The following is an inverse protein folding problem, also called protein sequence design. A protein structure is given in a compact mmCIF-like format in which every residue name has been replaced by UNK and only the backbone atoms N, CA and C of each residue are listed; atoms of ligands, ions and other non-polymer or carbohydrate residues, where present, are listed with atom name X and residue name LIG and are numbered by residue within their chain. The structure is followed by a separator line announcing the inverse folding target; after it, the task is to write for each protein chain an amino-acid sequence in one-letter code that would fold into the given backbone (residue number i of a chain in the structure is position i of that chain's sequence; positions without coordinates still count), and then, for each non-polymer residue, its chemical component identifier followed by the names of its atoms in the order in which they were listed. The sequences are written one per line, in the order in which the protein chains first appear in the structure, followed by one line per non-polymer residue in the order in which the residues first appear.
data_IF_766645652727
#
_entry.id   IF_766645652727
#
_cell.length_a   1.000
_cell.length_b   1.000
_cell.length_c   1.000
_cell.angle_alpha   90.00
_cell.angle_beta   90.00
_cell.angle_gamma   90.00
#
_symmetry.space_group_name_H-M   'P 1'
#
loop_
_entity.id
_entity.type
_entity.pdbx_description
1 polymer ?
#
# COMPACT_ATOMS: atom_id res chain seq x y z
N UNK A 1 -24.06 -18.86 14.64
CA UNK A 1 -22.91 -19.24 13.70
C UNK A 1 -22.44 -17.80 13.05
N UNK A 2 -21.15 -17.36 13.92
CA UNK A 2 -20.72 -16.00 12.94
C UNK A 2 -20.47 -16.17 11.64
N UNK A 3 -21.16 -14.85 10.82
CA UNK A 3 -20.78 -14.69 9.22
C UNK A 3 -18.99 -14.89 9.02
N UNK A 4 -18.74 -15.77 8.65
CA UNK A 4 -17.05 -15.87 7.75
C UNK A 4 -17.49 -15.30 6.98
N UNK A 5 -16.45 -13.87 6.42
CA UNK A 5 -16.09 -13.35 5.19
C UNK A 5 -15.28 -14.12 4.45
N UNK A 6 -15.13 -13.57 2.94
CA UNK A 6 -13.77 -14.25 2.42
C UNK A 6 -13.61 -12.92 1.54
N UNK A 7 -12.09 -12.92 1.29
CA UNK A 7 -10.98 -12.22 1.23
C UNK A 7 -10.85 -12.40 -0.62
N UNK A 8 -10.88 -11.33 -1.59
CA UNK A 8 -10.43 -11.28 -2.55
C UNK A 8 -8.94 -11.10 -2.94
N UNK A 9 -8.31 -12.27 -3.80
CA UNK A 9 -6.82 -12.45 -4.13
C UNK A 9 -7.15 -11.73 -5.99
N UNK A 10 -6.88 -10.90 -6.56
CA UNK A 10 -6.70 -10.68 -7.64
C UNK A 10 -5.03 -11.64 -7.99
N UNK A 11 -5.30 -12.21 -9.03
CA UNK A 11 -4.30 -12.79 -9.83
C UNK A 11 -3.68 -11.50 -10.77
N UNK A 12 -2.23 -11.50 -10.42
CA UNK A 12 -1.83 -10.08 -11.23
C UNK A 12 -0.13 -10.65 -11.99
N UNK A 13 0.46 -10.18 -12.90
CA UNK A 13 1.35 -10.81 -13.68
C UNK A 13 2.49 -9.77 -13.12
N UNK A 14 4.00 -10.58 -12.69
CA UNK A 14 4.70 -9.62 -12.39
C UNK A 14 5.18 -8.77 -13.34
N UNK A 15 5.68 -7.91 -12.86
CA UNK A 15 5.90 -6.57 -13.91
C UNK A 15 4.47 -5.77 -14.86
N UNK A 16 3.64 -6.02 -14.25
CA UNK A 16 2.21 -5.40 -14.56
C UNK A 16 1.87 -4.31 -13.50
N UNK A 17 1.38 -3.66 -13.86
CA UNK A 17 0.21 -2.74 -12.92
C UNK A 17 -0.62 -3.38 -11.74
N UNK A 18 -0.50 -2.88 -10.54
CA UNK A 18 -1.26 -3.59 -9.61
C UNK A 18 -3.17 -3.24 -10.09
N UNK A 19 -3.84 -4.30 -9.87
CA UNK A 19 -4.91 -4.66 -9.51
C UNK A 19 -5.51 -3.24 -8.84
N UNK A 20 -6.96 -3.21 -8.82
CA UNK A 20 -7.69 -1.97 -8.21
C UNK A 20 -7.36 -2.31 -7.31
N UNK A 21 -7.46 -1.09 -6.22
CA UNK A 21 -7.44 -1.11 -4.41
C UNK A 21 -6.79 -2.48 -4.08
N UNK A 22 -5.79 -2.18 -3.65
CA UNK A 22 -4.36 -3.27 -3.24
C UNK A 22 -4.65 -3.30 -1.95
N UNK A 23 -4.35 -3.80 -1.32
CA UNK A 23 -4.09 -3.71 0.36
C UNK A 23 -2.75 -3.25 0.91
N UNK A 24 -2.51 -2.72 1.46
CA UNK A 24 -1.54 -1.80 2.10
C UNK A 24 -0.79 -2.16 3.29
N UNK A 25 0.31 -2.70 3.62
CA UNK A 25 0.93 -2.83 4.65
C UNK A 25 0.98 -2.05 5.47
N UNK A 26 0.66 -1.68 7.07
CA UNK A 26 0.56 -0.38 7.91
C UNK A 26 1.64 0.03 8.34
N UNK A 27 1.49 1.20 7.60
CA UNK A 27 2.97 1.76 8.19
C UNK A 27 4.51 1.58 6.64
N UNK A 28 3.99 0.92 6.05
CA UNK A 28 4.16 1.50 4.73
C UNK A 28 4.01 2.10 3.45
N UNK A 29 4.72 2.98 3.03
CA UNK A 29 4.55 3.72 1.62
C UNK A 29 4.04 3.05 0.38
N UNK A 30 4.94 2.11 0.41
CA UNK A 30 5.31 1.00 -1.24
C UNK A 30 5.34 -0.51 -1.11
N UNK A 31 4.34 -0.96 0.02
CA UNK A 31 4.70 -2.76 0.24
C UNK A 31 3.17 -3.01 0.60
N UNK A 32 2.73 -3.84 -0.21
CA UNK A 32 1.15 -4.65 -0.15
C UNK A 32 1.20 -5.91 -0.08
N UNK A 33 -0.34 -6.58 0.55
CA UNK A 33 -0.06 -7.97 0.31
C UNK A 33 -0.63 -8.17 -0.33
N UNK A 34 0.67 -9.56 -0.75
CA UNK A 34 0.93 -10.57 -1.81
C UNK A 34 0.78 -12.53 -1.25
N UNK A 35 0.35 -13.33 -2.48
CA UNK A 35 0.14 -14.58 -2.15
C UNK A 35 0.97 -15.16 -3.23
N UNK A 36 1.73 -16.23 -3.18
CA UNK A 36 1.95 -17.20 -3.97
C UNK A 36 2.34 -18.44 -3.60
N UNK A 37 1.25 -19.41 -4.34
CA UNK A 37 1.60 -20.57 -4.65
C UNK A 37 2.75 -21.48 -5.12
N UNK A 38 3.09 -22.51 -4.20
CA UNK A 38 4.33 -23.59 -4.79
C UNK A 38 3.97 -25.13 -4.70
N UNK A 39 3.55 -25.36 -5.46
CA UNK A 39 2.82 -27.29 -5.41
C UNK A 39 2.04 -27.29 -4.65
N UNK A 40 0.80 -26.21 -4.97
CA UNK A 40 -0.57 -26.09 -4.12
C UNK A 40 -0.61 -25.48 -2.78
N UNK A 41 1.04 -25.24 -2.52
CA UNK A 41 1.07 -24.34 -1.07
C UNK A 41 0.97 -23.22 -1.07
N UNK A 42 0.21 -22.46 -0.05
CA UNK A 42 -0.22 -20.85 -0.03
C UNK A 42 0.75 -20.64 0.61
N UNK A 43 1.95 -19.47 0.25
CA UNK A 43 2.84 -18.78 0.91
C UNK A 43 2.75 -16.89 0.98
N UNK A 44 2.28 -16.28 1.81
CA UNK A 44 1.96 -15.17 1.83
C UNK A 44 3.42 -13.98 1.76
N UNK A 45 3.60 -13.40 0.80
CA UNK A 45 5.12 -12.14 0.62
C UNK A 45 4.41 -10.91 0.59
N UNK A 46 5.25 -10.01 0.31
CA UNK A 46 5.22 -8.78 -0.20
C UNK A 46 5.21 -8.43 -1.59
N UNK A 47 4.34 -7.66 -2.04
CA UNK A 47 4.64 -6.80 -3.08
C UNK A 47 4.60 -5.24 -3.31
N UNK A 48 5.13 -4.33 -4.35
CA UNK A 48 5.87 -3.51 -4.11
C UNK A 48 5.72 -2.90 -5.56
N UNK A 49 5.63 -1.50 -5.88
CA UNK A 49 5.71 -0.48 -6.89
C UNK A 49 7.21 -0.37 -7.25
N UNK A 50 7.56 -0.81 -8.82
CA UNK A 50 8.64 -0.46 -9.38
C UNK A 50 8.16 0.06 -10.57
N UNK A 51 8.82 1.19 -11.21
CA UNK A 51 8.31 1.59 -12.56
C UNK A 51 6.89 1.42 -12.73
N UNK A 52 5.89 1.51 -12.15
CA UNK A 52 4.24 1.76 -12.16
C UNK A 52 3.92 0.37 -11.93
N UNK A 53 5.10 -0.92 -11.83
CA UNK A 53 4.62 -2.38 -12.52
C UNK A 53 4.90 -2.90 -11.10
N UNK A 54 4.20 -4.28 -10.77
CA UNK A 54 4.00 -4.67 -9.55
C UNK A 54 5.86 -6.10 -9.56
N UNK A 55 6.62 -5.41 -8.81
CA UNK A 55 7.59 -6.09 -7.73
C UNK A 55 7.50 -6.88 -7.08
N UNK A 56 7.73 -8.12 -6.10
CA UNK A 56 7.54 -8.77 -5.09
C UNK A 56 8.47 -10.09 -4.57
N UNK A 57 8.55 -10.25 -3.32
CA UNK A 57 9.18 -11.04 -2.70
C UNK A 57 8.59 -12.19 -2.17
N UNK A 58 8.38 -13.59 -1.97
CA UNK A 58 8.50 -14.67 -1.54
C UNK A 58 9.53 -15.44 -0.63
N UNK A 59 9.42 -15.97 0.89
CA UNK A 59 10.62 -16.81 1.52
C UNK A 59 9.88 -18.41 1.09
N UNK A 60 11.19 -18.76 0.23
CA UNK A 60 10.99 -19.98 0.07
C UNK A 60 12.16 -20.99 0.17
N UNK A 61 11.84 -22.02 1.17
CA UNK A 61 12.67 -22.99 1.68
C UNK A 61 14.10 -22.01 2.44
N UNK A 62 15.27 -22.16 2.07
CA UNK A 62 16.35 -20.85 2.66
C UNK A 62 16.46 -19.33 2.07
N UNK A 63 15.67 -19.68 0.39
CA UNK A 63 16.23 -18.36 -0.06
C UNK A 63 14.96 -17.56 -0.24
N UNK A 64 15.04 -15.96 -0.63
CA UNK A 64 14.07 -15.04 -1.32
C UNK A 64 14.19 -15.23 -2.82
N UNK A 65 12.86 -15.74 -3.45
CA UNK A 65 12.67 -15.51 -4.68
C UNK A 65 12.03 -14.12 -5.07
N UNK A 66 12.28 -13.58 -6.23
CA UNK A 66 11.74 -12.12 -6.36
C UNK A 66 11.25 -11.75 -8.04
N UNK A 67 12.38 -13.31 -9.01
CA UNK A 67 12.24 -13.45 -10.16
C UNK A 67 10.84 -13.80 -10.31
N UNK A 68 10.22 -14.09 -11.49
CA UNK A 68 9.32 -13.93 -12.20
C UNK A 68 9.41 -15.54 -12.91
N UNK A 69 10.07 -15.55 -13.34
CA UNK A 69 10.53 -16.91 -13.53
C UNK A 69 10.42 -18.03 -12.38
N UNK A 70 11.46 -17.73 -11.62
CA UNK A 70 11.04 -18.63 -9.96
C UNK A 70 9.82 -19.09 -9.40
N UNK A 71 8.93 -17.33 -9.78
CA UNK A 71 7.88 -17.49 -8.94
C UNK A 71 6.60 -18.03 -10.45
N UNK A 72 6.98 -18.09 -10.97
CA UNK A 72 5.88 -18.93 -12.22
C UNK A 72 5.21 -17.76 -13.34
N UNK A 73 5.64 -16.48 -12.80
CA UNK A 73 5.40 -15.15 -13.49
C UNK A 73 3.89 -14.43 -13.46
N UNK A 74 3.00 -15.18 -12.14
CA UNK A 74 1.66 -14.62 -11.69
C UNK A 74 1.93 -15.09 -9.98
N UNK A 75 1.45 -13.83 -9.26
CA UNK A 75 1.05 -13.88 -8.03
C UNK A 75 -0.48 -13.18 -8.01
N UNK A 76 -1.03 -13.31 -6.77
CA UNK A 76 -2.21 -12.67 -5.83
C UNK A 76 -1.56 -12.16 -5.61
N UNK A 77 -2.85 -10.42 -5.35
CA UNK A 77 -2.72 -9.50 -4.68
C UNK A 77 -3.83 -9.40 -4.03
N UNK A 78 -4.08 -9.00 -2.71
CA UNK A 78 -4.92 -8.80 -2.17
C UNK A 78 -5.46 -7.44 -2.05
N UNK A 79 -6.64 -7.60 -2.28
CA UNK A 79 -7.94 -6.13 -2.73
C UNK A 79 -8.88 -6.19 -2.14
N UNK A 80 -9.11 -5.11 -1.81
CA UNK A 80 -10.10 -4.43 -1.03
C UNK A 80 -11.34 -4.25 -2.03
N UNK A 81 -12.85 -3.74 -1.75
CA UNK A 81 -13.99 -3.18 -2.76
C UNK A 81 -13.82 -1.63 -2.35
N UNK A 82 -13.52 -0.97 -1.33
CA UNK A 82 -12.77 -0.12 -1.60
C UNK A 82 -11.70 0.67 -0.35
N UNK A 83 -10.97 1.33 -0.51
CA UNK A 83 -9.72 1.71 0.03
C UNK A 83 -10.06 2.58 0.96
N UNK A 84 -11.12 3.17 1.63
CA UNK A 84 -11.52 4.14 2.64
C UNK A 84 -11.90 2.66 3.83
N UNK A 85 -11.75 2.33 4.96
CA UNK A 85 -11.63 1.79 5.78
C UNK A 85 -13.72 1.74 6.07
N UNK A 86 -14.43 2.66 6.16
CA UNK A 86 -15.50 2.70 6.62
C UNK A 86 -16.32 2.77 5.09
N UNK A 87 -15.83 3.03 4.09
CA UNK A 87 -16.37 2.74 2.78
C UNK A 87 -16.37 1.27 2.64
N UNK A 88 -15.53 0.59 3.06
CA UNK A 88 -15.19 -1.34 2.72
C UNK A 88 -15.99 -1.78 3.92
N UNK A 89 -16.04 -0.90 5.16
CA UNK A 89 -17.28 -2.00 5.92
C UNK A 89 -18.41 -1.87 5.52
N UNK A 90 -18.85 -0.38 5.34
CA UNK A 90 -20.22 -0.33 4.71
C UNK A 90 -20.35 -1.33 3.50
N UNK A 91 -19.87 -1.74 2.72
CA UNK A 91 -20.00 -2.11 1.74
C UNK A 91 -19.58 -3.59 1.72
N UNK A 92 -18.79 -4.30 2.55
CA UNK A 92 -18.47 -5.53 2.55
C UNK A 92 -18.91 -6.19 4.11
N UNK A 93 -18.87 -5.60 5.26
CA UNK A 93 -19.64 -5.29 6.84
C UNK A 93 -17.81 -6.09 7.37
N UNK A 94 -16.96 -5.78 6.90
CA UNK A 94 -15.57 -5.62 7.38
C UNK A 94 -14.63 -4.95 6.76
N UNK A 95 -13.18 -4.90 7.60
CA UNK A 95 -12.32 -3.62 7.30
C UNK A 95 -11.46 -4.11 7.56
N UNK A 96 -9.71 -4.25 6.63
CA UNK A 96 -9.14 -4.63 7.16
C UNK A 96 -8.02 -3.75 8.07
N UNK A 97 -7.58 -4.61 9.25
CA UNK A 97 -7.20 -4.33 10.51
C UNK A 97 -5.46 -4.86 10.48
N UNK A 98 -4.22 -4.19 10.47
CA UNK A 98 -3.61 -4.63 11.54
C UNK A 98 -3.45 -5.05 12.74
N UNK A 99 -3.48 -6.16 13.87
CA UNK A 99 -3.37 -6.50 14.83
C UNK A 99 -2.04 -7.64 15.29
N UNK A 100 -1.96 -7.30 16.77
CA UNK A 100 -1.34 -9.02 17.18
C UNK A 100 -1.88 -10.08 17.18
N UNK A 101 -1.00 -11.14 16.48
CA UNK A 101 -1.24 -12.28 15.82
C UNK A 101 -1.64 -13.15 17.39
N UNK A 102 -2.00 -12.76 18.72
CA UNK A 102 -2.60 -13.71 20.12
C UNK A 102 -3.67 -12.66 19.53
N UNK A 103 -4.01 -11.56 19.09
CA UNK A 103 -5.32 -10.79 18.99
C UNK A 103 -6.33 -12.12 18.56
N UNK A 104 -6.28 -13.29 17.77
CA UNK A 104 -6.80 -14.13 16.84
C UNK A 104 -8.23 -14.60 17.90
N UNK A 105 -7.62 -14.40 19.12
CA UNK A 105 -8.48 -15.42 20.48
C UNK A 105 -9.94 -14.43 20.84
N UNK A 106 -9.51 -13.38 19.91
CA UNK A 106 -11.34 -12.75 19.39
C UNK A 106 -12.05 -12.84 18.25
N UNK A 107 -12.38 -13.95 18.60
CA UNK A 107 -13.14 -14.22 17.21
C UNK A 107 -14.57 -13.59 16.85
N UNK A 108 -15.03 -12.82 18.03
CA UNK A 108 -16.40 -11.84 17.82
C UNK A 108 -16.16 -10.90 17.24
N UNK A 109 -14.91 -10.54 16.96
CA UNK A 109 -14.15 -8.88 16.41
C UNK A 109 -13.46 -9.15 15.34
N UNK A 110 -12.59 -10.19 15.10
CA UNK A 110 -11.78 -10.47 14.39
C UNK A 110 -11.35 -11.18 13.55
N UNK A 111 -11.74 -11.91 12.25
CA UNK A 111 -11.33 -12.84 11.55
C UNK A 111 -9.84 -12.77 10.82
N UNK A 112 -9.20 -13.70 10.86
CA UNK A 112 -7.78 -13.91 10.74
C UNK A 112 -7.61 -14.08 8.92
N UNK A 113 -6.75 -13.09 8.17
CA UNK A 113 -6.67 -13.42 6.85
C UNK A 113 -5.97 -14.18 6.82
N UNK A 114 -6.27 -15.50 5.80
CA UNK A 114 -5.53 -16.57 6.21
C UNK A 114 -5.78 -17.24 4.53
N UNK A 115 -4.73 -18.26 4.20
CA UNK A 115 -4.98 -18.82 2.73
C UNK A 115 -4.27 -20.33 3.05
N UNK A 116 -4.96 -21.45 3.34
CA UNK A 116 -4.23 -22.91 4.08
C UNK A 116 -3.96 -22.43 5.38
N UNK A 117 -2.67 -22.89 5.84
CA UNK A 117 -2.05 -22.33 7.31
C UNK A 117 -1.06 -21.39 6.73
N UNK A 118 -1.17 -20.79 5.98
CA UNK A 118 -0.75 -19.44 5.43
C UNK A 118 -0.94 -18.14 6.20
N UNK A 119 -0.70 -17.06 7.09
CA UNK A 119 -1.10 -15.92 7.24
C UNK A 119 -0.18 -14.80 7.01
N UNK A 120 -0.37 -13.54 6.51
CA UNK A 120 0.39 -12.55 6.62
C UNK A 120 1.13 -12.17 7.76
N UNK A 121 2.10 -11.61 7.52
CA UNK A 121 2.76 -11.04 9.15
C UNK A 121 3.90 -9.92 8.59
N UNK A 122 4.01 -9.11 9.52
CA UNK A 122 5.04 -8.34 9.40
C UNK A 122 6.02 -8.21 10.54
N UNK A 123 7.49 -9.09 9.97
CA UNK A 123 8.48 -9.80 10.76
C UNK A 123 9.65 -8.52 11.05
N UNK A 124 10.36 -8.36 11.70
CA UNK A 124 11.44 -7.89 11.86
C UNK A 124 12.15 -8.76 11.46
N UNK A 125 13.34 -8.36 10.35
CA UNK A 125 14.66 -8.85 9.79
C UNK A 125 15.53 -8.63 10.99
N UNK A 126 16.70 -9.83 10.84
CA UNK A 126 18.17 -9.75 12.04
C UNK A 126 18.71 -7.97 12.03
N UNK A 127 18.34 -7.40 10.83
CA UNK A 127 19.20 -5.89 10.50
C UNK A 127 18.33 -4.61 10.81
N UNK A 128 17.48 -5.20 11.59
CA UNK A 128 16.36 -4.22 12.31
C UNK A 128 14.89 -3.87 11.17
N UNK A 129 14.98 -4.07 10.13
CA UNK A 129 14.14 -3.43 9.14
C UNK A 129 12.77 -4.56 8.95
N UNK A 130 11.74 -3.94 8.86
CA UNK A 130 9.99 -5.24 9.11
C UNK A 130 10.05 -4.91 7.70
N UNK A 131 9.74 -5.90 6.98
CA UNK A 131 9.21 -6.83 5.88
C UNK A 131 7.70 -7.51 6.22
N UNK A 132 7.03 -7.40 5.42
CA UNK A 132 5.58 -8.46 4.99
C UNK A 132 6.10 -9.81 4.82
N UNK A 133 6.05 -10.79 5.34
CA UNK A 133 6.20 -12.43 5.21
C UNK A 133 4.91 -13.08 5.59
N UNK A 134 5.11 -14.27 6.08
CA UNK A 134 4.10 -15.17 6.52
C UNK A 134 4.14 -16.11 7.77
N UNK A 135 3.21 -16.42 8.64
CA UNK A 135 3.90 -17.54 9.62
C UNK A 135 2.74 -18.75 8.98
N UNK A 136 3.58 -19.82 9.00
CA UNK A 136 3.25 -21.45 8.44
C UNK A 136 2.71 -21.73 10.12
N UNK A 137 1.38 -21.72 10.13
CA UNK A 137 0.17 -22.03 11.30
C UNK A 137 0.44 -23.41 12.05
N UNK A 138 1.03 -24.22 10.88
CA UNK A 138 1.17 -25.65 11.38
C UNK A 138 2.44 -25.96 11.59
N UNK A 139 3.21 -25.31 11.70
CA UNK A 139 4.57 -24.77 12.59
C UNK A 139 5.16 -23.71 13.41
N UNK A 140 3.98 -23.08 13.20
CA UNK A 140 4.06 -22.11 14.65
C UNK A 140 5.20 -21.43 14.30
N UNK A 141 5.52 -20.61 12.60
CA UNK A 141 7.32 -19.90 12.17
C UNK A 141 6.65 -19.08 11.66
N UNK A 142 7.24 -17.80 11.89
CA UNK A 142 6.98 -16.83 10.55
C UNK A 142 8.36 -17.10 9.99
N UNK A 143 8.49 -16.73 8.64
CA UNK A 143 8.80 -16.35 7.50
C UNK A 143 9.08 -15.00 7.05
N UNK A 144 10.01 -14.79 6.50
CA UNK A 144 10.04 -13.30 5.75
C UNK A 144 11.56 -13.20 4.58
N UNK A 145 10.94 -13.26 2.89
CA UNK A 145 12.21 -13.53 1.92
C UNK A 145 13.38 -11.58 2.25
N UNK A 146 14.51 -12.08 2.46
CA UNK A 146 15.16 -10.25 2.32
C UNK A 146 16.70 -10.90 1.98
N UNK A 147 16.97 -9.73 1.59
CA UNK A 147 18.49 -9.98 0.88
C UNK A 147 19.07 -11.18 0.70
N UNK A 148 18.11 -12.54 -0.83
CA UNK A 148 18.17 -13.25 -1.14
C UNK A 148 18.45 -14.49 0.07
N UNK A 149 18.00 -14.84 0.91
CA UNK A 149 17.49 -15.48 2.28
C UNK A 149 15.84 -15.49 2.83
N UNK A 150 15.43 -16.55 3.63
CA UNK A 150 14.54 -16.70 4.28
C UNK A 150 14.97 -16.32 5.81
N UNK A 151 14.61 -15.22 6.22
CA UNK A 151 14.94 -15.32 7.61
C UNK A 151 13.39 -16.11 8.10
N UNK A 152 13.38 -16.66 9.63
CA UNK A 152 12.11 -17.23 10.63
C UNK A 152 12.59 -16.73 11.79
N UNK A 153 11.40 -16.63 12.36
CA UNK A 153 11.39 -16.42 13.42
C UNK A 153 9.96 -17.60 13.99
N UNK A 154 10.48 -17.74 15.59
CA UNK A 154 9.85 -19.03 16.09
C UNK A 154 9.18 -19.11 17.36
N UNK A 155 8.57 -19.78 17.92
CA UNK A 155 7.88 -19.75 19.67
C UNK A 155 7.06 -18.32 19.95
N UNK A 156 6.95 -17.87 21.19
CA UNK A 156 6.29 -17.40 21.81
C UNK A 156 6.36 -15.84 21.20
N UNK A 157 7.64 -15.55 20.67
CA UNK A 157 7.95 -14.13 19.98
C UNK A 157 6.72 -13.63 19.09
N UNK A 158 6.22 -14.83 18.12
CA UNK A 158 5.03 -14.88 17.01
C UNK A 158 4.12 -14.07 17.20
N UNK A 159 3.68 -14.34 18.82
CA UNK A 159 2.43 -14.10 19.04
C UNK A 159 1.88 -12.36 19.42
N UNK A 160 3.18 -11.83 18.92
CA UNK A 160 3.13 -9.84 18.86
C UNK A 160 3.40 -9.90 17.86
N UNK A 161 3.90 -10.08 16.93
CA UNK A 161 3.76 -10.06 15.63
C UNK A 161 2.11 -9.27 14.88
N UNK A 162 2.58 -8.47 14.13
CA UNK A 162 1.30 -7.55 13.95
C UNK A 162 0.86 -8.34 12.68
N UNK A 163 -0.41 -9.18 12.47
CA UNK A 163 -0.78 -10.00 11.65
C UNK A 163 -2.26 -9.08 10.79
N UNK A 164 -2.86 -9.16 9.66
CA UNK A 164 -3.80 -9.20 8.78
C UNK A 164 -5.30 -9.84 9.82
N UNK A 165 -6.26 -8.58 10.21
CA UNK A 165 -7.66 -9.35 10.51
C UNK A 165 -8.61 -8.43 9.40
N UNK A 166 -9.86 -9.43 9.14
CA UNK A 166 -10.91 -8.85 8.96
C UNK A 166 -11.52 -8.43 10.37
N UNK A 167 -12.07 -7.21 10.72
CA UNK A 167 -12.71 -6.62 11.27
C UNK A 167 -13.66 -6.13 11.33
N UNK A 168 -14.82 -7.19 12.24
CA UNK A 168 -16.39 -6.95 12.30
C UNK A 168 -17.26 -5.70 12.33
N UNK A 169 -16.52 -5.04 13.22
CA UNK A 169 -17.44 -4.01 13.63
C UNK A 169 -16.88 -2.81 12.75
N UNK A 170 -17.83 -1.60 12.99
CA UNK A 170 -17.69 -0.57 12.15
C UNK A 170 -16.03 0.46 12.80
N UNK A 171 -15.04 0.67 12.08
CA UNK A 171 -13.99 1.31 12.16
C UNK A 171 -14.27 2.73 13.77
N UNK A 172 -13.46 3.11 14.32
CA UNK A 172 -13.11 3.86 15.04
C UNK A 172 -14.21 4.92 14.65
N UNK A 173 -14.70 6.23 14.99
CA UNK A 173 -15.20 7.36 14.56
C UNK A 173 -14.46 8.56 15.57
N UNK A 174 -14.25 9.97 15.24
CA UNK A 174 -13.89 10.99 16.03
C UNK A 174 -12.62 10.63 16.52
N UNK A 175 -12.09 10.15 15.92
CA UNK A 175 -10.34 10.21 16.38
C UNK A 175 -9.72 11.37 15.03
N UNK A 176 -8.62 12.05 15.41
CA UNK A 176 -7.76 13.09 14.54
C UNK A 176 -7.14 11.72 13.91
N UNK A 177 -6.53 12.29 12.45
CA UNK A 177 -5.58 11.65 11.27
C UNK A 177 -4.55 12.39 11.33
N UNK A 178 -3.73 11.19 11.77
CA UNK A 178 -1.87 11.40 11.85
C UNK A 178 -1.06 11.30 10.65
N UNK A 179 -1.70 10.54 10.12
CA UNK A 179 -0.72 10.18 8.88
C UNK A 179 -1.27 10.20 7.03
N UNK A 180 -0.41 10.75 6.34
CA UNK A 180 -1.05 11.49 5.24
C UNK A 180 -1.71 10.09 4.35
N UNK A 181 -2.87 10.65 3.39
CA UNK A 181 -3.70 8.80 3.62
C UNK A 181 -3.85 9.43 1.74
N UNK A 182 -2.44 7.98 1.67
CA UNK A 182 -2.60 7.72 -0.08
C UNK A 182 -3.34 7.25 -0.78
N UNK A 183 -3.98 7.29 -1.83
CA UNK A 183 -4.84 6.15 -2.53
C UNK A 183 -3.96 6.00 -3.59
N UNK A 184 -4.24 4.41 -3.72
CA UNK A 184 -3.74 3.65 -4.88
C UNK A 184 -4.73 3.91 -6.07
N UNK A 185 -4.03 4.28 -7.44
CA UNK A 185 -4.58 4.45 -8.59
C UNK A 185 -3.34 4.30 -10.14
N UNK A 186 -4.30 3.74 -11.07
CA UNK A 186 -3.55 3.51 -12.12
C UNK A 186 -3.72 4.96 -13.27
N UNK A 187 -2.66 5.10 -13.84
CA UNK A 187 -2.96 6.20 -15.35
C UNK A 187 -3.94 6.12 -16.18
N UNK A 188 -5.02 7.11 -16.51
CA UNK A 188 -6.47 7.50 -16.70
C UNK A 188 -7.60 7.15 -16.21
N UNK A 189 -7.06 6.06 -14.77
CA UNK A 189 -8.67 6.05 -13.69
C UNK A 189 -8.91 7.07 -13.84
N UNK A 190 -10.61 7.20 -13.38
CA UNK A 190 -11.53 8.59 -13.22
C UNK A 190 -10.70 9.08 -12.22
N UNK A 191 -10.57 10.51 -12.49
CA UNK A 191 -9.98 11.81 -11.04
C UNK A 191 -10.50 11.78 -10.01
N UNK A 192 -10.27 11.49 -8.48
CA UNK A 192 -10.46 11.21 -7.66
C UNK A 192 -10.86 12.41 -6.39
N UNK A 193 -11.82 13.17 -7.80
CA UNK A 193 -11.75 14.62 -7.19
C UNK A 193 -12.90 14.88 -5.75
N UNK A 194 -13.47 13.43 -5.61
CA UNK A 194 -14.49 13.63 -4.50
C UNK A 194 -13.61 13.39 -3.51
N UNK A 195 -12.50 13.05 -3.48
CA UNK A 195 -11.56 12.27 -2.21
C UNK A 195 -10.69 13.42 -1.65
N UNK A 196 -11.14 14.66 -2.32
CA UNK A 196 -9.72 16.00 -2.26
C UNK A 196 -8.82 16.25 -1.88
N UNK A 197 -8.50 16.07 -3.51
CA UNK A 197 -6.89 15.63 -3.62
C UNK A 197 -6.20 17.32 -3.42
N UNK A 198 -4.85 16.83 -2.76
CA UNK A 198 -4.09 18.04 -2.51
C UNK A 198 -3.47 19.12 -3.82
N UNK A 199 -3.64 20.41 -4.02
CA UNK A 199 -3.47 21.38 -5.12
C UNK A 199 -2.50 21.53 -5.13
N UNK A 200 -1.01 20.89 -5.78
CA UNK A 200 0.03 22.11 -6.06
C UNK A 200 -0.09 23.86 -5.72
N UNK A 201 0.58 24.37 -4.57
CA UNK A 201 0.91 25.35 -3.87
C UNK A 201 -0.77 26.09 -3.58
N UNK A 202 -1.78 25.00 -3.50
CA UNK A 202 -3.43 25.52 -3.09
C UNK A 202 -3.76 26.24 -4.28
N UNK A 203 -3.73 26.21 -5.90
CA UNK A 203 -4.04 26.91 -6.46
C UNK A 203 -3.71 26.61 -7.56
N UNK A 204 -4.40 27.28 -9.03
CA UNK A 204 -3.92 27.18 -10.51
C UNK A 204 -2.55 27.53 -10.63
N UNK A 205 -1.84 26.56 -11.31
CA UNK A 205 -0.36 27.16 -11.86
C UNK A 205 -0.67 27.17 -13.61
N UNK A 206 -0.19 28.21 -14.04
CA UNK A 206 0.24 28.35 -15.21
C UNK A 206 0.73 27.49 -15.48
N UNK A 207 0.55 26.70 -17.32
CA UNK A 207 1.15 25.91 -17.73
C UNK A 207 1.51 26.11 -18.63
N UNK A 208 2.60 25.16 -19.36
CA UNK A 208 3.14 25.88 -20.76
C UNK A 208 2.96 26.73 -21.89
N UNK A 209 1.66 26.08 -22.17
CA UNK A 209 0.77 26.33 -23.02
C UNK A 209 0.00 27.79 -23.01
N UNK A 210 0.28 28.09 -21.50
CA UNK A 210 -0.37 29.25 -21.32
C UNK A 210 -1.73 29.42 -20.39
N UNK A 211 -2.13 27.82 -20.47
CA UNK A 211 -3.12 27.52 -19.80
C UNK A 211 -3.26 27.79 -18.05
N UNK A 212 -4.19 27.75 -17.12
CA UNK A 212 -3.99 27.47 -15.63
C UNK A 212 -5.18 26.34 -15.47
N UNK A 213 -4.35 25.53 -14.74
CA UNK A 213 -4.94 24.71 -14.09
C UNK A 213 -4.25 23.86 -12.81
N UNK A 214 -5.40 23.49 -11.78
CA UNK A 214 -4.69 22.52 -10.26
C UNK A 214 -3.71 21.47 -11.16
N UNK A 215 -2.61 21.68 -10.78
CA UNK A 215 -1.86 20.22 -10.39
C UNK A 215 -2.25 19.66 -9.31
N UNK A 216 -2.43 18.56 -9.06
CA UNK A 216 -2.01 18.05 -7.77
C UNK A 216 -0.57 16.55 -7.30
N UNK A 217 -0.37 16.39 -6.25
CA UNK A 217 0.40 15.29 -5.48
C UNK A 217 0.87 14.62 -5.87
N UNK A 218 1.28 13.94 -6.64
CA UNK A 218 1.70 11.82 -7.19
C UNK A 218 2.97 11.87 -6.42
N UNK A 219 2.62 10.67 -6.36
CA UNK A 219 4.17 9.93 -6.26
C UNK A 219 4.32 8.54 -6.86
N UNK A 220 5.52 8.41 -7.49
CA UNK A 220 5.46 7.00 -8.10
C UNK A 220 6.68 6.55 -7.99
N UNK A 221 7.36 5.08 -8.36
CA UNK A 221 8.41 4.32 -8.04
C UNK A 221 9.24 4.57 -9.64
N UNK A 222 10.53 4.63 -9.73
CA UNK A 222 11.24 4.71 -10.74
C UNK A 222 12.72 4.03 -10.46
N UNK A 223 13.08 2.81 -10.52
CA UNK A 223 14.64 2.12 -10.44
C UNK A 223 14.46 2.16 -8.80
N UNK A 224 13.22 1.49 -7.93
CA UNK A 224 13.82 1.78 -6.47
C UNK A 224 13.10 3.11 -5.82
N UNK A 225 13.19 3.85 -6.27
CA UNK A 225 13.75 5.51 -5.85
C UNK A 225 11.63 6.09 -5.65
N UNK A 226 11.76 6.92 -5.34
CA UNK A 226 10.09 7.74 -4.77
C UNK A 226 10.58 9.23 -5.89
N UNK A 227 9.38 9.48 -6.51
CA UNK A 227 9.79 10.72 -7.43
C UNK A 227 8.50 10.92 -6.92
N UNK A 228 7.93 12.29 -6.56
CA UNK A 228 6.91 13.28 -6.34
C UNK A 228 6.88 13.87 -8.06
N UNK A 229 5.66 13.74 -8.28
CA UNK A 229 4.88 14.46 -9.80
C UNK A 229 4.10 15.44 -9.38
N UNK A 230 3.65 15.63 -10.78
CA UNK A 230 1.87 15.88 -10.68
C UNK A 230 1.19 15.42 -11.53
N UNK A 231 -0.22 15.05 -10.87
CA UNK A 231 -1.56 14.63 -11.18
C UNK A 231 -2.71 16.07 -11.83
N UNK A 232 -3.19 15.56 -13.10
CA UNK A 232 -4.56 16.43 -13.42
C UNK A 232 -5.81 15.74 -14.01
N UNK A 233 -6.76 15.99 -14.25
CA UNK A 233 -7.76 15.19 -14.83
C UNK A 233 -7.64 16.01 -16.30
N UNK A 234 -7.87 15.28 -17.51
CA UNK A 234 -8.13 15.35 -18.55
C UNK A 234 -9.58 15.69 -19.05
N UNK A 235 -10.15 16.23 -20.33
CA UNK A 235 -11.67 16.92 -19.93
C UNK A 235 -12.34 15.65 -20.13
N UNK A 236 -11.97 14.26 -20.01
CA UNK A 236 -12.74 13.30 -19.70
C UNK A 236 -12.99 12.77 -18.11
N UNK A 237 -12.20 13.82 -17.70
CA UNK A 237 -12.10 13.66 -15.85
C UNK A 237 -11.10 12.08 -15.83
N UNK A 238 -10.77 11.48 -16.40
CA UNK A 238 -9.63 10.68 -16.44
C UNK A 238 -7.81 10.83 -15.79
N UNK A 239 -7.62 10.31 -15.25
CA UNK A 239 -6.17 10.70 -14.25
C UNK A 239 -4.64 11.20 -15.87
N UNK A 240 -4.32 12.26 -15.85
CA UNK A 240 -2.93 12.45 -16.25
C UNK A 240 -2.08 12.13 -14.96
N UNK A 241 -0.75 12.47 -15.12
CA UNK A 241 0.06 12.41 -14.30
C UNK A 241 1.96 12.55 -15.40
N UNK A 242 2.28 13.51 -15.07
CA UNK A 242 4.13 13.55 -15.31
C UNK A 242 4.89 13.57 -14.33
N UNK A 243 5.95 13.11 -14.49
CA UNK A 243 7.03 12.58 -13.11
C UNK A 243 8.06 12.65 -13.75
N UNK A 244 9.19 14.07 -13.54
CA UNK A 244 10.53 13.86 -14.38
C UNK A 244 11.87 13.55 -13.22
N UNK A 245 12.22 12.96 -13.85
CA UNK A 245 14.06 11.76 -12.75
C UNK A 245 14.62 11.51 -14.05
N UNK A 246 15.75 11.49 -13.01
CA UNK A 246 17.15 11.95 -13.59
C UNK A 246 17.43 11.79 -15.23
N UNK A 247 16.17 13.61 -15.51
CA UNK A 247 16.74 13.76 -17.27
C UNK A 247 15.47 13.15 -18.14
N UNK A 248 14.76 12.70 -17.32
CA UNK A 248 13.77 11.72 -18.27
C UNK A 248 12.26 12.18 -17.71
N UNK A 249 11.29 13.05 -18.71
CA UNK A 249 10.02 13.03 -17.97
C UNK A 249 9.62 11.53 -18.50
N UNK A 250 8.00 10.67 -17.69
CA UNK A 250 7.48 10.10 -18.04
C UNK A 250 5.83 10.41 -17.48
N UNK A 251 5.15 10.41 -18.64
CA UNK A 251 3.82 11.15 -18.68
C UNK A 251 2.51 10.27 -19.17
N UNK A 252 3.11 8.61 -20.12
CA UNK A 252 2.21 8.17 -21.01
C UNK A 252 1.34 7.17 -19.85
N UNK A 253 0.96 6.03 -20.83
CA UNK A 253 0.54 4.27 -20.20
C UNK A 253 1.44 3.61 -19.17
N UNK A 254 3.09 3.77 -19.81
CA UNK A 254 4.13 3.40 -18.79
C UNK A 254 4.33 3.69 -17.41
N UNK A 255 3.10 5.09 -16.97
CA UNK A 255 3.23 4.69 -15.60
C UNK A 255 2.42 4.13 -14.33
N UNK A 256 1.73 3.71 -15.36
CA UNK A 256 1.10 2.24 -14.82
C UNK A 256 0.56 2.49 -13.39
N UNK A 257 0.55 1.92 -12.62
CA UNK A 257 0.03 1.89 -10.92
C UNK A 257 1.00 3.00 -10.13
N UNK A 258 0.33 4.69 -9.73
CA UNK A 258 0.98 5.36 -8.95
C UNK A 258 0.12 6.02 -7.98
N UNK A 259 0.25 6.95 -6.80
CA UNK A 259 -0.29 7.42 -5.32
C UNK A 259 -0.52 8.49 -5.67
N UNK A 260 -1.69 8.26 -5.06
CA UNK A 260 -2.28 10.28 -5.12
C UNK A 260 -2.59 10.52 -3.47
N UNK A 261 -1.70 11.80 -2.93
CA UNK A 261 -2.21 12.22 -1.78
C UNK A 261 -3.87 12.85 -1.74
N UNK A 262 -4.49 12.32 -0.82
CA UNK A 262 -5.60 13.07 -0.55
C UNK A 262 -6.36 13.20 0.82
N UNK A 263 -7.72 14.45 0.82
CA UNK A 263 -7.67 14.26 2.34
C UNK A 263 -9.31 14.07 2.27
N UNK A 264 -9.74 13.12 2.17
CA UNK A 264 -11.09 12.71 2.22
C UNK A 264 -11.87 13.02 3.42
N UNK A 265 -11.67 14.00 4.55
CA UNK A 265 -12.34 14.28 5.60
C UNK A 265 -11.34 15.91 6.43
N UNK A 266 -11.63 16.52 5.68
CA UNK A 266 -10.27 17.90 6.07
C UNK A 266 -10.24 18.04 7.64
N UNK A 267 -11.91 17.33 8.21
CA UNK A 267 -12.26 18.00 9.97
C UNK A 267 -11.76 17.15 10.72
N UNK A 268 -11.46 15.93 10.35
CA UNK A 268 -10.65 14.95 10.73
C UNK A 268 -9.38 14.90 10.77
N UNK A 269 -8.69 15.60 10.28
CA UNK A 269 -6.94 16.23 10.90
C UNK A 269 -6.83 16.64 11.53
N UNK A 270 -5.63 15.75 11.97
CA UNK A 270 -4.62 16.12 13.33
C UNK A 270 -3.58 16.97 12.97
N UNK A 271 -3.51 17.62 11.68
CA UNK A 271 -2.61 18.64 11.08
C UNK A 271 -2.83 19.48 9.95
N UNK A 272 -1.97 19.81 9.57
CA UNK A 272 -2.75 21.05 8.75
C UNK A 272 -1.20 21.05 7.10
N UNK A 273 -1.56 20.55 5.72
CA UNK A 273 -0.43 20.92 4.87
C UNK A 273 -0.97 22.64 4.87
N UNK A 274 0.96 22.76 4.25
CA UNK A 274 1.68 23.90 3.95
C UNK A 274 2.48 24.21 2.84
N UNK A 275 2.19 24.72 1.49
CA UNK A 275 3.09 25.15 0.86
C UNK A 275 3.72 26.37 1.49
N UNK A 276 5.81 26.02 1.37
CA UNK A 276 6.06 26.75 2.24
C UNK A 276 7.91 27.01 0.99
N UNK A 277 8.60 28.09 1.32
CA UNK A 277 9.79 28.13 0.40
C UNK A 277 10.61 26.87 1.05
N UNK A 278 10.93 26.11 0.70
CA UNK A 278 12.37 24.95 0.73
C UNK A 278 13.43 25.68 1.85
N UNK A 279 14.02 27.43 1.79
CA UNK A 279 14.78 27.96 2.32
C UNK A 279 14.32 27.92 4.02
N UNK A 280 13.01 28.10 4.04
CA UNK A 280 12.37 28.11 5.36
C UNK A 280 12.41 27.09 6.14
N UNK A 281 12.24 25.75 5.44
CA UNK A 281 12.10 24.57 6.32
C UNK A 281 13.16 23.54 5.92
N UNK A 282 14.10 23.66 5.33
CA UNK A 282 15.16 23.18 4.82
C UNK A 282 16.48 22.90 6.51
N UNK A 283 15.69 23.32 7.43
CA UNK A 283 16.91 23.72 8.50
C UNK A 283 16.07 22.76 9.36
N UNK A 284 14.80 22.15 9.14
CA UNK A 284 14.18 21.39 10.71
C UNK A 284 13.67 21.69 11.39
N UNK A 285 14.03 23.11 11.39
CA UNK A 285 13.37 24.01 12.85
C UNK A 285 11.74 24.67 12.86
N UNK A 286 11.27 24.59 13.78
CA UNK A 286 10.15 24.78 13.96
C UNK A 286 8.74 23.67 13.51
N UNK A 287 7.41 23.92 13.48
CA UNK A 287 6.29 22.77 13.09
C UNK A 287 5.80 22.73 12.06
N UNK A 288 6.66 22.96 11.21
CA UNK A 288 6.34 22.83 9.84
C UNK A 288 7.81 22.28 9.09
N UNK A 289 7.63 20.89 8.83
CA UNK A 289 8.45 20.57 7.90
C UNK A 289 8.06 19.58 6.77
N UNK A 290 9.27 19.71 5.83
CA UNK A 290 8.59 18.81 4.31
C UNK A 290 8.08 17.30 4.58
N UNK A 291 6.95 17.02 3.97
CA UNK A 291 6.76 15.83 3.84
C UNK A 291 7.85 14.83 2.54
N UNK A 292 8.08 13.95 3.27
CA UNK A 292 9.38 13.24 2.36
C UNK A 292 9.23 11.98 2.44
#
# INVERSE_FOLDING_TARGET
MTKEFEDTWAYNTIGSPFPDNPVRVKGQQNMYVALWYKFGKPIHGRAWNNNGNVECSFPYSKVELTGARDLGGQIQILTCSEQDPMEQFKKSGFWYEWRPYKDRENDQLLQLVRCGQSTPVLMPTKDGNTFLGYIDMGKDVANVGYKGKNETLAGGEIQNLLVLFRNIKAPPTGIKIYEDTWIDLKYRDPFPTAKNPIPGGGRKLKNDDGSETYSYVVLWYKHGEPVFGRAYPDSTGKTLASFGWNGQENAGAELGSMQMIVIPQPENLGFEYKWMSYKEVKGGAGAFKPLH
#
